data_IF_018774096313
#
_entry.id   IF_018774096313
#
_cell.length_a   1.000
_cell.length_b   1.000
_cell.length_c   1.000
_cell.angle_alpha   90.00
_cell.angle_beta   90.00
_cell.angle_gamma   90.00
#
_symmetry.space_group_name_H-M   'P 1'
#
loop_
_entity.id
_entity.type
_entity.pdbx_description
1 polymer ?
#
# COMPACT_ATOMS: atom_id res chain seq x y z
N UNK A 1 8.16 -12.50 9.30
CA UNK A 1 9.19 -12.38 10.87
C UNK A 1 8.50 -14.00 11.45
N UNK A 2 8.69 -14.53 11.53
CA UNK A 2 8.69 -15.51 12.76
C UNK A 2 8.64 -15.09 14.20
N UNK A 3 7.25 -15.79 14.97
CA UNK A 3 7.23 -15.38 16.03
C UNK A 3 8.48 -16.33 17.00
N UNK A 4 9.37 -16.06 17.77
CA UNK A 4 9.75 -16.71 19.00
C UNK A 4 8.98 -16.81 20.28
N UNK A 5 8.54 -15.63 20.29
CA UNK A 5 7.38 -15.36 22.16
C UNK A 5 6.23 -14.76 21.38
N UNK A 6 6.05 -14.23 22.30
CA UNK A 6 4.64 -13.46 22.06
C UNK A 6 5.09 -12.15 21.15
N UNK A 7 6.25 -11.57 21.54
CA UNK A 7 6.88 -9.83 21.67
C UNK A 7 8.05 -10.36 20.75
N UNK A 8 8.70 -11.60 20.63
CA UNK A 8 10.03 -11.41 19.89
C UNK A 8 9.92 -12.11 18.45
N UNK A 9 10.29 -11.29 17.68
CA UNK A 9 10.38 -12.04 16.31
C UNK A 9 11.78 -11.93 15.41
N UNK A 10 11.82 -13.25 14.63
CA UNK A 10 12.86 -13.04 13.81
C UNK A 10 12.31 -13.08 12.19
N UNK A 11 13.17 -12.69 11.34
CA UNK A 11 13.35 -12.86 10.02
C UNK A 11 13.49 -14.00 9.99
N UNK A 12 12.82 -14.96 9.00
CA UNK A 12 13.23 -16.44 8.49
C UNK A 12 14.32 -16.61 6.86
N UNK A 13 14.69 -14.97 6.65
CA UNK A 13 15.76 -14.69 5.25
C UNK A 13 15.58 -15.38 4.22
N UNK A 14 14.42 -16.61 4.33
CA UNK A 14 14.13 -17.03 3.00
C UNK A 14 12.82 -16.60 2.25
N UNK A 15 11.74 -15.46 3.53
CA UNK A 15 10.19 -15.77 2.63
C UNK A 15 9.30 -16.60 2.46
N UNK A 16 9.76 -17.82 3.34
CA UNK A 16 8.78 -19.07 4.59
C UNK A 16 8.12 -18.87 5.58
N UNK A 17 7.42 -19.46 5.82
CA UNK A 17 6.59 -19.85 5.10
C UNK A 17 5.86 -19.54 4.39
N UNK A 18 5.33 -20.60 2.92
CA UNK A 18 4.52 -19.46 2.19
C UNK A 18 2.95 -20.64 2.64
N UNK A 19 1.70 -19.50 2.37
CA UNK A 19 0.43 -20.12 2.82
C UNK A 19 0.19 -21.27 1.27
N UNK A 20 -0.47 -22.41 1.74
CA UNK A 20 -0.37 -23.89 0.38
C UNK A 20 -1.60 -24.48 1.13
N UNK A 21 -2.57 -23.99 0.29
CA UNK A 21 -4.18 -24.70 0.70
C UNK A 21 -4.58 -25.40 -0.55
N UNK A 22 -4.85 -27.14 -0.05
CA UNK A 22 -4.81 -28.04 -1.44
C UNK A 22 -6.03 -28.70 -0.50
N UNK A 23 -7.01 -28.63 -2.48
CA UNK A 23 -8.59 -28.82 -2.71
C UNK A 23 -8.62 -30.37 -3.05
N UNK A 24 -8.97 -31.20 -2.72
CA UNK A 24 -9.54 -32.55 -2.95
C UNK A 24 -10.74 -32.32 -4.39
N UNK A 25 -10.46 -32.16 -5.74
CA UNK A 25 -11.54 -32.28 -6.65
C UNK A 25 -11.57 -33.41 -7.12
N UNK A 26 -12.68 -33.61 -8.20
CA UNK A 26 -12.62 -34.64 -9.34
C UNK A 26 -12.04 -34.06 -10.51
N UNK A 27 -11.30 -35.19 -11.36
CA UNK A 27 -10.95 -34.97 -12.35
C UNK A 27 -9.11 -35.75 -12.19
N UNK A 28 -8.35 -36.19 -13.63
CA UNK A 28 -6.99 -36.13 -13.57
C UNK A 28 -5.83 -35.07 -13.46
N UNK A 29 -6.12 -33.96 -13.32
CA UNK A 29 -5.76 -32.55 -13.35
C UNK A 29 -5.15 -31.75 -12.13
N UNK A 30 -4.22 -31.72 -11.70
CA UNK A 30 -3.89 -30.70 -10.63
C UNK A 30 -4.13 -29.06 -11.14
N UNK A 31 -4.53 -28.28 -10.67
CA UNK A 31 -4.74 -27.31 -10.51
C UNK A 31 -4.42 -26.09 -10.22
N UNK A 32 -3.69 -25.08 -10.15
CA UNK A 32 -3.01 -24.10 -9.35
C UNK A 32 -3.27 -22.48 -9.42
N UNK A 33 -3.58 -21.39 -8.65
CA UNK A 33 -3.33 -20.34 -8.62
C UNK A 33 -2.20 -19.84 -7.62
N UNK A 34 -0.93 -19.23 -7.99
CA UNK A 34 0.05 -18.59 -7.39
C UNK A 34 -0.54 -17.24 -7.17
N UNK A 35 -0.05 -16.72 -5.46
CA UNK A 35 -0.33 -15.46 -5.54
C UNK A 35 1.00 -15.03 -5.06
N UNK A 36 1.46 -13.62 -5.24
CA UNK A 36 2.44 -12.96 -4.84
C UNK A 36 2.09 -11.94 -4.25
N UNK A 37 1.23 -12.15 -2.73
CA UNK A 37 0.47 -10.97 -2.13
C UNK A 37 1.20 -10.11 -1.10
N UNK A 38 1.29 -8.71 -1.89
CA UNK A 38 2.17 -7.51 -1.14
C UNK A 38 1.08 -7.49 0.05
N UNK A 39 2.20 -7.03 1.24
CA UNK A 39 1.70 -7.17 2.83
C UNK A 39 0.43 -5.62 2.75
N UNK A 40 1.19 -4.69 2.03
CA UNK A 40 0.35 -3.76 1.82
C UNK A 40 -1.52 -3.58 1.61
N UNK A 41 -1.59 -4.29 0.43
CA UNK A 41 -2.55 -4.91 0.02
C UNK A 41 -3.10 -5.52 0.62
N UNK A 42 -2.60 -6.86 1.31
CA UNK A 42 -3.16 -7.78 2.29
C UNK A 42 -4.21 -7.35 3.45
N UNK A 43 -3.57 -6.22 4.04
CA UNK A 43 -4.15 -5.01 4.95
C UNK A 43 -5.08 -4.37 4.44
N UNK A 44 -5.50 -3.73 3.54
CA UNK A 44 -6.37 -3.50 2.70
C UNK A 44 -7.42 -4.68 2.22
N UNK A 45 -7.62 -5.93 3.44
CA UNK A 45 -8.67 -7.02 3.30
C UNK A 45 -9.61 -6.32 4.63
N UNK A 46 -11.02 -6.33 4.32
CA UNK A 46 -11.90 -6.28 5.49
C UNK A 46 -12.61 -6.85 5.49
N UNK A 47 -13.38 -7.24 6.78
CA UNK A 47 -14.68 -7.86 6.96
C UNK A 47 -15.62 -7.29 7.68
N UNK A 48 -16.53 -7.03 7.29
CA UNK A 48 -17.90 -5.91 7.95
C UNK A 48 -18.93 -7.37 8.37
N UNK A 49 -19.54 -7.06 9.55
CA UNK A 49 -20.23 -7.70 10.01
C UNK A 49 -21.61 -7.08 9.86
N UNK A 50 -22.60 -7.60 8.71
CA UNK A 50 -24.01 -6.74 8.55
C UNK A 50 -24.85 -7.61 8.65
N UNK A 51 -26.60 -6.56 8.80
CA UNK A 51 -27.41 -7.93 8.98
C UNK A 51 -28.66 -7.40 7.15
N UNK A 52 -29.75 -8.57 7.50
CA UNK A 52 -29.92 -8.06 6.57
C UNK A 52 -30.47 -7.08 5.98
N UNK A 53 -30.74 -5.90 7.09
CA UNK A 53 -31.01 -4.24 7.08
C UNK A 53 -30.24 -3.63 5.81
N UNK A 54 -28.54 -3.82 5.50
CA UNK A 54 -28.10 -3.46 4.71
C UNK A 54 -28.28 -3.53 3.10
N UNK A 55 -29.06 -5.24 2.50
CA UNK A 55 -29.23 -5.69 1.64
C UNK A 55 -30.47 -4.90 1.01
N UNK A 56 -30.89 -3.23 0.71
CA UNK A 56 -31.26 -2.57 0.36
C UNK A 56 -30.33 -1.31 -0.67
N UNK A 57 -30.85 -1.19 -2.18
CA UNK A 57 -29.87 -0.39 -3.11
C UNK A 57 -28.86 0.84 -2.11
N UNK A 58 -29.34 1.70 -1.55
CA UNK A 58 -29.07 2.41 -1.38
C UNK A 58 -28.07 2.53 -0.07
N UNK A 59 -29.29 1.72 0.90
CA UNK A 59 -28.09 1.30 1.90
C UNK A 59 -26.71 0.75 1.79
N UNK A 60 -27.36 -0.16 0.78
CA UNK A 60 -25.25 -1.09 0.50
C UNK A 60 -25.03 0.15 -0.27
N UNK A 61 -25.08 0.55 -1.00
CA UNK A 61 -24.58 1.50 -1.83
C UNK A 61 -23.61 2.69 -0.71
N UNK A 62 -24.02 2.83 -0.07
CA UNK A 62 -24.01 4.19 0.55
C UNK A 62 -22.73 3.46 1.61
N UNK A 63 -23.00 2.23 2.15
CA UNK A 63 -21.94 1.44 2.85
C UNK A 63 -20.71 1.54 2.53
N UNK A 64 -21.38 0.48 0.83
CA UNK A 64 -20.39 0.16 0.15
C UNK A 64 -19.24 1.12 -0.24
N UNK A 65 -19.29 2.46 -0.47
CA UNK A 65 -18.80 3.67 -0.34
C UNK A 65 -18.08 4.30 0.55
N UNK A 66 -18.30 4.00 2.10
CA UNK A 66 -17.59 4.65 2.77
C UNK A 66 -16.76 3.63 3.41
N UNK A 67 -16.83 2.57 3.40
CA UNK A 67 -16.01 1.85 3.42
C UNK A 67 -15.14 1.66 2.80
N UNK A 68 -15.03 1.85 0.99
CA UNK A 68 -14.01 1.86 -0.07
C UNK A 68 -13.03 3.05 -0.04
N UNK A 69 -13.51 4.23 0.51
CA UNK A 69 -13.15 5.28 1.16
C UNK A 69 -12.02 5.23 2.21
N UNK A 70 -12.30 3.96 3.24
CA UNK A 70 -11.60 3.95 4.07
C UNK A 70 -10.17 3.19 3.46
N UNK A 71 -10.18 2.59 2.37
CA UNK A 71 -9.16 1.69 1.91
C UNK A 71 -7.78 3.32 1.73
N UNK A 72 -8.35 4.29 1.19
CA UNK A 72 -7.32 5.05 0.99
C UNK A 72 -6.42 4.93 -0.03
N UNK A 73 -5.37 5.71 0.12
CA UNK A 73 -4.29 5.27 -1.32
C UNK A 73 -2.95 4.49 -0.79
N UNK A 74 -3.32 3.99 0.86
CA UNK A 74 -2.32 3.46 1.54
C UNK A 74 -1.64 2.03 0.54
N UNK A 75 -2.30 1.00 -0.31
CA UNK A 75 -2.15 0.22 -1.11
C UNK A 75 -1.94 0.54 -2.46
N UNK A 76 -1.40 1.47 -2.93
CA UNK A 76 -0.91 1.57 -4.18
C UNK A 76 -2.14 1.37 -5.20
N UNK A 77 -3.09 2.46 -5.09
CA UNK A 77 -4.10 2.46 -5.81
C UNK A 77 -3.49 2.94 -7.65
N UNK A 78 -3.94 2.66 -8.79
CA UNK A 78 -5.43 1.72 -9.29
C UNK A 78 -5.33 0.52 -8.52
N UNK A 79 -6.52 0.44 -8.11
CA UNK A 79 -6.99 -0.86 -7.28
C UNK A 79 -7.93 -1.53 -8.55
N UNK A 80 -7.43 -3.30 -8.41
CA UNK A 80 -8.41 -4.25 -8.69
C UNK A 80 -9.27 -4.32 -7.67
N UNK A 81 -10.55 -3.41 -7.24
CA UNK A 81 -11.53 -3.73 -6.03
C UNK A 81 -12.44 -5.36 -5.93
N UNK A 82 -12.28 -5.86 -5.29
CA UNK A 82 -13.44 -6.98 -4.73
C UNK A 82 -14.38 -6.59 -3.92
N UNK A 83 -15.63 -6.73 -4.22
CA UNK A 83 -17.08 -6.50 -2.87
C UNK A 83 -17.41 -8.21 -2.88
N UNK A 84 -17.51 -8.40 -1.02
CA UNK A 84 -18.52 -9.89 -1.31
C UNK A 84 -19.07 -9.63 -0.55
N UNK A 85 -20.51 -9.65 -1.35
CA UNK A 85 -21.51 -10.14 -0.04
C UNK A 85 -22.18 -11.25 0.22
N UNK A 86 -22.66 -11.41 1.86
CA UNK A 86 -23.01 -12.84 2.10
C UNK A 86 -21.10 -13.84 2.34
N UNK A 87 -22.11 -15.02 2.17
CA UNK A 87 -20.88 -16.08 3.04
C UNK A 87 -21.60 -16.78 3.50
N UNK A 88 -21.24 -18.36 4.22
CA UNK A 88 -21.59 -19.09 5.30
C UNK A 88 -20.54 -19.02 6.47
N UNK A 89 -19.42 -18.32 6.26
CA UNK A 89 -18.58 -18.08 7.31
C UNK A 89 -18.06 -16.79 7.17
N UNK A 90 -17.38 -16.20 8.01
CA UNK A 90 -16.20 -14.87 7.83
C UNK A 90 -14.70 -15.03 7.11
N UNK A 91 -14.43 -16.70 7.51
CA UNK A 91 -13.18 -16.80 6.63
C UNK A 91 -13.52 -17.13 4.93
N UNK A 92 -14.99 -17.59 4.51
CA UNK A 92 -15.43 -17.85 3.50
C UNK A 92 -15.70 -16.71 2.67
N UNK A 93 -15.94 -16.32 2.70
CA UNK A 93 -16.38 -14.45 2.81
C UNK A 93 -14.74 -14.24 2.13
N UNK A 94 -13.79 -13.78 2.95
CA UNK A 94 -12.44 -13.06 2.82
C UNK A 94 -11.47 -14.11 2.13
N UNK A 95 -11.85 -15.50 1.80
CA UNK A 95 -10.87 -16.39 1.09
C UNK A 95 -11.87 -15.84 -0.37
N UNK A 96 -12.99 -15.02 -0.76
CA UNK A 96 -13.90 -15.25 -1.73
C UNK A 96 -13.33 -13.96 -2.22
N UNK A 97 -13.45 -12.88 -1.73
CA UNK A 97 -12.57 -11.38 -1.60
C UNK A 97 -11.24 -11.51 -1.97
N UNK A 98 -10.28 -12.43 -1.78
CA UNK A 98 -8.93 -12.41 -2.43
C UNK A 98 -8.96 -13.70 -3.31
N UNK A 99 -9.81 -14.53 -4.20
CA UNK A 99 -9.92 -15.20 -5.16
C UNK A 99 -10.79 -13.93 -6.25
N UNK A 100 -11.73 -13.20 -6.14
CA UNK A 100 -12.43 -11.94 -6.59
C UNK A 100 -11.18 -11.00 -7.39
N UNK A 101 -10.26 -10.31 -5.97
CA UNK A 101 -9.69 -9.92 -6.10
C UNK A 101 -8.60 -9.61 -7.36
N UNK A 102 -8.10 -11.65 -7.02
CA UNK A 102 -7.41 -11.81 -8.52
C UNK A 102 -8.21 -12.38 -9.47
N UNK A 103 -9.00 -11.88 -9.87
CA UNK A 103 -10.12 -12.25 -10.54
C UNK A 103 -10.18 -13.88 -11.51
N UNK A 104 -9.98 -14.48 -10.62
CA UNK A 104 -10.07 -16.36 -10.29
C UNK A 104 -11.55 -16.58 -10.47
N UNK A 105 -12.97 -15.52 -10.22
CA UNK A 105 -13.94 -16.00 -10.58
C UNK A 105 -14.62 -15.26 -11.60
N UNK A 106 -13.73 -14.59 -12.37
CA UNK A 106 -14.66 -13.69 -13.30
C UNK A 106 -15.39 -14.36 -14.60
N UNK A 107 -15.45 -15.70 -14.08
CA UNK A 107 -16.58 -17.01 -15.21
C UNK A 107 -17.70 -17.67 -14.38
N UNK A 108 -17.96 -16.71 -12.78
CA UNK A 108 -19.01 -17.47 -12.27
C UNK A 108 -20.36 -16.78 -13.05
N UNK A 109 -21.76 -17.40 -12.90
CA UNK A 109 -22.70 -16.80 -13.46
C UNK A 109 -23.06 -15.77 -12.90
N UNK A 110 -23.53 -14.56 -13.60
CA UNK A 110 -24.30 -13.67 -13.41
C UNK A 110 -25.58 -13.00 -13.06
N UNK A 111 -25.98 -14.33 -12.40
CA UNK A 111 -27.79 -14.30 -11.85
C UNK A 111 -27.40 -15.50 -10.94
N UNK A 112 -28.32 -15.30 -9.93
CA UNK A 112 -28.86 -16.09 -8.82
C UNK A 112 -29.18 -17.17 -9.01
N UNK A 113 -29.51 -18.61 -8.52
CA UNK A 113 -30.39 -19.33 -8.29
C UNK A 113 -31.11 -19.51 -7.01
N UNK A 114 -32.14 -20.38 -6.66
CA UNK A 114 -33.03 -20.64 -5.49
C UNK A 114 -31.92 -21.75 -4.96
N UNK A 115 -31.28 -22.18 -5.11
CA UNK A 115 -29.89 -23.29 -4.46
C UNK A 115 -28.80 -22.89 -3.35
N UNK A 116 -29.03 -21.60 -3.81
CA UNK A 116 -27.99 -20.57 -3.08
C UNK A 116 -26.08 -20.61 -3.84
N UNK A 117 -26.55 -20.88 -5.33
CA UNK A 117 -25.60 -20.45 -6.18
C UNK A 117 -24.86 -18.81 -5.83
N UNK A 118 -23.59 -18.82 -6.04
CA UNK A 118 -22.76 -17.56 -5.75
C UNK A 118 -22.97 -17.29 -7.19
N UNK A 119 -23.09 -15.50 -7.69
CA UNK A 119 -22.78 -15.13 -8.80
C UNK A 119 -22.01 -13.80 -8.71
N UNK A 120 -21.55 -13.44 -9.92
CA UNK A 120 -20.96 -12.39 -10.23
C UNK A 120 -22.23 -11.76 -10.45
N UNK A 121 -22.36 -9.93 -9.76
CA UNK A 121 -23.36 -9.02 -9.98
C UNK A 121 -22.48 -7.56 -10.80
N UNK A 122 -22.69 -8.01 -12.46
CA UNK A 122 -21.99 -6.72 -12.93
C UNK A 122 -22.81 -6.13 -13.40
N UNK A 123 -23.69 -5.51 -12.80
CA UNK A 123 -24.20 -4.47 -12.88
C UNK A 123 -24.05 -3.80 -11.50
N UNK A 124 -23.55 -4.12 -10.22
CA UNK A 124 -23.66 -3.21 -8.91
C UNK A 124 -21.85 -3.09 -9.25
N UNK A 125 -20.88 -3.85 -9.77
CA UNK A 125 -19.48 -3.34 -10.31
C UNK A 125 -19.39 -1.88 -10.89
N UNK A 126 -20.39 -2.33 -12.14
CA UNK A 126 -20.19 -1.20 -12.87
C UNK A 126 -20.65 0.27 -12.16
N UNK A 127 -21.89 0.40 -11.13
CA UNK A 127 -22.18 1.43 -10.20
C UNK A 127 -21.40 1.75 -9.35
N UNK A 128 -20.57 0.87 -8.43
CA UNK A 128 -19.30 0.93 -7.89
C UNK A 128 -17.85 1.62 -8.77
N UNK A 129 -17.75 1.48 -9.51
CA UNK A 129 -16.59 1.76 -10.77
C UNK A 129 -16.50 3.32 -10.90
N UNK A 130 -18.41 3.28 -11.27
CA UNK A 130 -18.53 4.79 -11.48
C UNK A 130 -18.69 5.79 -10.50
N UNK A 131 -19.29 5.14 -9.14
CA UNK A 131 -18.78 5.68 -8.02
C UNK A 131 -17.09 6.42 -7.62
N UNK A 132 -16.38 5.05 -7.45
CA UNK A 132 -15.12 5.67 -7.27
C UNK A 132 -14.08 6.24 -8.23
N UNK A 133 -14.48 6.57 -9.90
CA UNK A 133 -13.70 7.63 -10.14
C UNK A 133 -14.62 8.80 -10.35
N UNK A 134 -15.66 9.19 -9.44
CA UNK A 134 -15.86 10.34 -8.59
C UNK A 134 -15.63 10.91 -7.13
N UNK A 135 -14.76 10.04 -7.16
CA UNK A 135 -14.45 10.21 -5.33
C UNK A 135 -12.95 11.20 -5.60
N UNK A 136 -13.03 11.57 -6.15
CA UNK A 136 -11.46 12.40 -6.10
C UNK A 136 -10.68 11.81 -6.04
N UNK A 137 -10.16 10.91 -5.08
CA UNK A 137 -8.58 10.64 -4.51
C UNK A 137 -7.69 9.83 -5.60
N UNK A 138 -7.99 9.06 -6.46
CA UNK A 138 -7.59 8.09 -7.54
C UNK A 138 -6.41 8.76 -9.04
N UNK A 139 -5.26 8.48 -8.99
CA UNK A 139 -4.53 7.43 -8.90
C UNK A 139 -3.56 7.88 -7.87
N UNK A 140 -3.47 7.53 -6.38
CA UNK A 140 -2.75 8.21 -5.29
C UNK A 140 -2.67 9.93 -4.97
N UNK A 141 -2.41 10.53 -6.35
CA UNK A 141 -2.30 11.73 -5.85
C UNK A 141 -3.84 13.01 -6.22
N UNK A 142 -4.52 12.14 -6.38
CA UNK A 142 -6.28 12.84 -6.86
C UNK A 142 -6.37 12.90 -8.69
N UNK A 143 -7.75 12.67 -8.45
CA UNK A 143 -8.19 12.45 -9.43
C UNK A 143 -9.45 11.34 -9.87
N UNK A 144 -9.09 10.76 -11.27
CA UNK A 144 -10.11 9.62 -11.54
C UNK A 144 -10.03 8.35 -11.13
N UNK A 145 -8.74 7.70 -11.73
CA UNK A 145 -8.40 6.32 -11.67
C UNK A 145 -8.12 5.78 -9.69
N UNK A 146 -9.07 5.76 -9.32
CA UNK A 146 -9.15 4.98 -8.21
C UNK A 146 -8.84 3.50 -8.28
N UNK A 147 -9.70 3.39 -8.63
CA UNK A 147 -9.89 1.70 -9.00
C UNK A 147 -9.69 1.48 -10.94
N UNK A 148 -9.00 0.32 -11.23
CA UNK A 148 -8.56 -0.05 -12.70
C UNK A 148 -10.16 -0.75 -13.24
N UNK A 149 -10.99 -1.65 -12.36
CA UNK A 149 -12.12 -2.33 -12.33
C UNK A 149 -13.00 -2.75 -10.56
N UNK A 150 -13.70 -3.39 -11.04
CA UNK A 150 -14.51 -3.77 -9.67
C UNK A 150 -15.02 -5.36 -9.96
N UNK A 151 -14.53 -6.34 -8.87
CA UNK A 151 -15.38 -7.63 -8.97
C UNK A 151 -16.76 -7.57 -8.00
N UNK A 152 -17.97 -8.31 -8.05
CA UNK A 152 -19.08 -7.98 -7.14
C UNK A 152 -19.34 -9.45 -6.76
N UNK A 153 -19.14 -10.56 -5.89
CA UNK A 153 -19.57 -11.37 -5.87
C UNK A 153 -20.69 -11.57 -4.95
N UNK A 154 -21.77 -12.19 -5.04
CA UNK A 154 -22.85 -12.48 -4.13
C UNK A 154 -23.05 -14.20 -3.38
N UNK A 155 -22.99 -14.05 -2.40
CA UNK A 155 -22.93 -15.31 -1.58
C UNK A 155 -24.22 -15.84 -0.92
N UNK A 156 -24.40 -17.29 -1.05
CA UNK A 156 -25.66 -17.55 -0.01
C UNK A 156 -24.97 -16.85 1.24
N UNK A 157 -26.17 -16.86 2.65
CA UNK A 157 -25.78 -16.51 3.95
C UNK A 157 -26.88 -17.44 4.81
N UNK A 158 -26.51 -17.44 6.06
CA UNK A 158 -27.79 -17.68 6.68
C UNK A 158 -28.45 -16.52 7.03
N UNK A 159 -30.00 -16.78 7.43
CA UNK A 159 -30.80 -15.89 7.56
C UNK A 159 -30.43 -14.91 8.72
N UNK A 160 -29.57 -15.11 9.75
CA UNK A 160 -29.09 -14.07 10.74
C UNK A 160 -27.93 -13.52 10.24
N UNK A 161 -27.41 -13.47 9.76
CA UNK A 161 -25.90 -12.86 9.00
C UNK A 161 -25.60 -12.60 7.68
N UNK A 162 -24.98 -11.85 7.80
CA UNK A 162 -24.64 -11.02 6.34
C UNK A 162 -22.98 -10.64 6.30
N UNK A 163 -22.32 -11.83 5.92
CA UNK A 163 -20.28 -10.64 6.06
C UNK A 163 -20.39 -9.90 4.61
N UNK A 164 -19.91 -8.58 4.85
CA UNK A 164 -19.25 -8.12 4.01
C UNK A 164 -17.97 -7.78 3.70
N UNK A 165 -17.22 -8.65 3.17
CA UNK A 165 -15.83 -8.68 2.52
C UNK A 165 -15.63 -7.50 1.59
N UNK A 166 -14.60 -6.67 2.00
CA UNK A 166 -14.32 -5.51 0.90
C UNK A 166 -12.43 -5.96 0.83
N UNK A 167 -11.68 -5.83 -0.88
CA UNK A 167 -10.47 -5.84 -0.77
C UNK A 167 -9.98 -5.38 -1.89
N UNK A 168 -8.81 -5.56 -1.88
CA UNK A 168 -7.60 -5.11 -3.78
C UNK A 168 -6.62 -5.88 -4.15
N UNK A 169 -6.75 -5.77 -4.57
CA UNK A 169 -5.34 -5.92 -5.98
C UNK A 169 -4.59 -4.54 -6.51
N UNK A 170 -3.44 -4.59 -5.54
CA UNK A 170 -2.64 -3.00 -6.12
C UNK A 170 -1.76 -2.91 -7.10
N UNK A 171 -1.11 -1.98 -7.22
CA UNK A 171 -0.36 -1.84 -8.80
C UNK A 171 0.49 -3.18 -9.06
N UNK A 172 1.15 -3.86 -7.58
CA UNK A 172 1.57 -4.89 -7.64
C UNK A 172 1.30 -5.96 -7.96
N UNK A 173 -0.14 -6.48 -9.31
CA UNK A 173 -1.05 -7.12 -9.61
C UNK A 173 -0.32 -8.43 -9.94
N UNK A 174 -0.35 -9.02 -8.79
CA UNK A 174 0.94 -10.58 -9.07
C UNK A 174 0.59 -11.93 -9.05
N UNK A 175 -0.70 -12.93 -9.64
CA UNK A 175 -1.16 -14.26 -9.94
C UNK A 175 -0.71 -14.71 -10.93
N UNK A 176 -0.63 -16.32 -10.66
CA UNK A 176 0.10 -16.84 -12.00
C UNK A 176 -0.77 -18.04 -12.42
N UNK A 177 -1.84 -18.61 -13.25
CA UNK A 177 -2.56 -19.99 -13.20
C UNK A 177 -1.89 -20.62 -13.34
N UNK A 178 -1.85 -22.48 -13.12
CA UNK A 178 -0.75 -23.24 -13.62
C UNK A 178 -1.64 -24.78 -13.40
N UNK A 179 -1.33 -25.34 -14.61
CA UNK A 179 -2.47 -26.70 -14.58
C UNK A 179 -1.19 -27.97 -15.20
N UNK A 180 -0.96 -28.85 -14.60
CA UNK A 180 -0.58 -29.96 -14.56
C UNK A 180 -1.41 -31.31 -15.07
N UNK A 181 -1.21 -31.94 -16.33
CA UNK A 181 -2.10 -33.37 -16.54
C UNK A 181 -1.30 -33.88 -16.98
N UNK A 182 -1.72 -35.65 -17.45
CA UNK A 182 -1.08 -36.21 -18.25
C UNK A 182 -0.30 -35.85 -19.49
N UNK A 183 -0.10 -34.41 -20.03
CA UNK A 183 0.08 -33.94 -21.06
C UNK A 183 1.53 -33.41 -21.09
N UNK A 184 1.19 -32.52 -19.53
CA UNK A 184 2.85 -31.99 -18.83
C UNK A 184 1.87 -30.56 -18.07
N UNK A 185 2.96 -29.56 -17.85
CA UNK A 185 2.68 -28.47 -16.97
C UNK A 185 2.70 -27.57 -17.87
N UNK A 186 1.48 -26.58 -17.57
CA UNK A 186 1.10 -25.47 -17.60
C UNK A 186 1.58 -24.50 -17.29
N UNK A 187 1.69 -23.05 -17.49
CA UNK A 187 1.60 -21.76 -17.35
C UNK A 187 0.99 -20.79 -17.97
N UNK A 188 0.23 -20.04 -17.05
CA UNK A 188 -0.43 -18.66 -17.65
C UNK A 188 0.39 -18.20 -18.25
N UNK A 189 0.25 -17.68 -19.76
CA UNK A 189 1.29 -16.70 -20.38
C UNK A 189 0.95 -15.28 -19.51
N UNK A 190 2.11 -14.50 -19.15
CA UNK A 190 2.15 -13.06 -19.19
C UNK A 190 2.56 -12.20 -20.16
N UNK A 191 2.38 -11.01 -20.21
CA UNK A 191 2.76 -10.19 -21.28
C UNK A 191 4.65 -9.55 -20.87
N UNK A 192 5.45 -10.05 -21.97
CA UNK A 192 7.14 -10.18 -22.01
C UNK A 192 7.07 -8.58 -22.57
N UNK A 193 6.44 -8.26 -23.60
CA UNK A 193 6.77 -6.77 -23.79
C UNK A 193 5.99 -6.12 -23.43
N UNK A 194 5.86 -4.95 -21.94
CA UNK A 194 5.01 -4.17 -21.21
C UNK A 194 5.55 -2.72 -22.20
N UNK A 195 6.39 -2.52 -23.27
CA UNK A 195 6.70 -1.32 -23.51
C UNK A 195 5.52 -0.97 -24.49
N UNK A 196 5.08 -2.18 -25.29
CA UNK A 196 3.75 -1.68 -25.83
C UNK A 196 2.84 -0.99 -25.53
N UNK A 197 2.63 -0.95 -23.97
CA UNK A 197 1.33 -0.27 -23.51
C UNK A 197 2.12 1.51 -22.96
N UNK A 198 3.36 1.47 -23.48
CA UNK A 198 3.44 3.00 -23.12
C UNK A 198 2.90 4.25 -24.58
N UNK A 199 2.35 4.67 -23.97
CA UNK A 199 1.65 5.86 -24.66
C UNK A 199 2.99 6.83 -24.89
N UNK A 200 3.07 7.33 -26.81
CA UNK A 200 3.50 8.44 -26.65
C UNK A 200 3.45 9.90 -26.35
N UNK A 201 4.57 9.92 -24.94
CA UNK A 201 4.25 11.33 -24.44
C UNK A 201 5.03 12.31 -25.08
N UNK A 202 4.63 13.11 -25.13
CA UNK A 202 5.46 14.89 -25.35
C UNK A 202 6.45 14.82 -24.01
N UNK A 203 7.31 16.23 -24.05
CA UNK A 203 7.92 16.56 -22.82
C UNK A 203 6.91 16.85 -21.91
N UNK A 204 6.83 16.58 -20.78
CA UNK A 204 5.39 17.36 -19.88
C UNK A 204 5.73 18.44 -19.27
N UNK A 205 4.84 19.38 -20.18
CA UNK A 205 4.79 21.15 -20.36
C UNK A 205 4.21 21.11 -18.89
N UNK A 206 5.16 22.01 -18.40
CA UNK A 206 4.50 23.27 -16.86
C UNK A 206 4.59 22.64 -15.73
N UNK A 207 5.04 21.89 -15.11
CA UNK A 207 5.03 21.76 -13.65
C UNK A 207 5.96 22.37 -13.66
N UNK A 208 5.85 23.25 -12.63
CA UNK A 208 7.35 23.61 -11.77
C UNK A 208 7.85 22.59 -10.85
N UNK A 209 9.12 22.60 -10.99
CA UNK A 209 9.71 21.40 -9.81
C UNK A 209 10.45 21.66 -9.51
N UNK A 210 10.06 21.89 -7.89
CA UNK A 210 11.03 22.29 -7.12
C UNK A 210 12.18 21.31 -6.04
N UNK A 211 13.12 21.80 -6.69
CA UNK A 211 14.56 20.82 -6.26
C UNK A 211 15.15 21.52 -4.67
N UNK A 212 15.14 20.53 -4.10
CA UNK A 212 15.25 20.49 -2.62
C UNK A 212 16.69 19.60 -2.29
N UNK A 213 17.21 20.49 -1.93
CA UNK A 213 19.20 20.20 -1.51
C UNK A 213 18.60 19.30 0.22
N UNK A 214 18.68 18.14 0.40
CA UNK A 214 18.80 17.46 1.77
C UNK A 214 20.17 17.18 2.33
N UNK A 215 21.17 17.87 1.63
CA UNK A 215 22.19 17.93 2.50
C UNK A 215 22.08 19.50 2.95
N UNK A 216 21.80 20.42 2.57
CA UNK A 216 21.69 21.99 3.18
C UNK A 216 21.83 21.98 4.36
N UNK A 217 21.47 20.84 5.32
CA UNK A 217 21.13 20.72 6.46
C UNK A 217 19.81 21.35 7.18
N UNK A 218 19.39 20.14 8.24
CA UNK A 218 17.73 19.68 8.06
C UNK A 218 17.07 20.94 8.41
N UNK A 219 17.45 22.08 9.08
CA UNK A 219 16.86 23.42 8.87
C UNK A 219 16.79 24.39 8.08
N UNK A 220 17.75 24.14 7.51
CA UNK A 220 17.36 25.27 5.95
C UNK A 220 16.32 24.53 4.97
N UNK A 221 16.62 22.41 5.21
CA UNK A 221 15.49 22.24 4.38
C UNK A 221 14.23 22.06 4.77
N UNK A 222 14.12 22.28 6.11
CA UNK A 222 12.79 22.50 6.99
C UNK A 222 11.79 24.06 6.45
N UNK A 223 12.63 24.96 6.54
CA UNK A 223 12.92 26.00 6.32
C UNK A 223 12.54 26.68 4.51
N UNK A 224 13.37 25.52 4.15
CA UNK A 224 12.60 26.13 2.63
C UNK A 224 11.18 24.42 2.44
N UNK A 225 11.08 23.67 2.80
CA UNK A 225 9.91 23.08 2.50
C UNK A 225 8.77 23.42 3.33
N UNK A 226 8.25 24.02 4.83
CA UNK A 226 7.75 24.63 4.99
C UNK A 226 6.93 25.89 4.14
N UNK A 227 7.58 26.26 3.30
CA UNK A 227 7.19 27.34 2.82
C UNK A 227 5.81 27.44 1.56
N UNK A 228 6.19 25.50 1.16
CA UNK A 228 4.88 25.32 0.19
C UNK A 228 3.84 24.18 0.69
N UNK A 229 2.93 24.37 0.03
CA UNK A 229 1.44 24.23 0.33
C UNK A 229 1.69 22.76 0.10
N UNK A 230 0.57 22.79 1.02
CA UNK A 230 0.17 20.52 0.22
C UNK A 230 0.07 20.62 -1.32
N UNK A 231 0.06 19.44 -2.50
CA UNK A 231 -0.30 19.73 -3.76
C UNK A 231 1.43 19.95 -4.19
N UNK A 232 1.75 20.52 -3.63
CA UNK A 232 3.62 20.88 -4.14
C UNK A 232 4.30 19.80 -4.28
N UNK A 233 5.03 19.83 -6.10
CA UNK A 233 5.47 18.62 -6.42
C UNK A 233 7.31 19.18 -5.65
N UNK A 234 8.31 17.88 -5.45
CA UNK A 234 9.10 18.57 -5.11
C UNK A 234 9.99 17.41 -5.83
N UNK A 235 11.66 17.95 -6.28
CA UNK A 235 12.43 16.84 -6.39
C UNK A 235 13.59 16.85 -5.41
N UNK A 236 13.61 15.62 -4.44
CA UNK A 236 14.36 15.80 -3.35
C UNK A 236 15.86 15.15 -4.41
N UNK A 237 17.04 15.83 -3.33
CA UNK A 237 18.54 15.08 -3.69
C UNK A 237 19.40 15.35 -2.75
N UNK A 238 19.77 14.19 -2.30
CA UNK A 238 21.00 14.13 -1.31
C UNK A 238 20.46 13.13 0.08
N UNK A 239 21.07 13.05 1.00
CA UNK A 239 20.89 12.20 1.77
C UNK A 239 19.62 11.90 2.59
N UNK A 240 19.41 10.34 2.99
CA UNK A 240 17.72 10.38 3.64
C UNK A 240 18.37 9.08 4.62
N UNK A 241 17.50 8.97 5.78
CA UNK A 241 17.87 8.17 6.62
C UNK A 241 16.19 6.99 6.45
N UNK A 242 16.71 5.87 5.98
CA UNK A 242 15.69 4.54 5.76
C UNK A 242 15.47 3.88 7.19
N UNK A 243 13.76 3.92 7.69
CA UNK A 243 13.43 3.26 9.08
C UNK A 243 12.29 3.13 8.82
N UNK A 244 11.53 1.78 9.19
CA UNK A 244 10.15 1.22 8.93
C UNK A 244 9.94 0.65 10.55
N UNK A 245 9.17 -0.23 10.53
CA UNK A 245 8.40 -0.79 11.45
C UNK A 245 9.24 -1.08 12.50
N UNK A 246 10.07 -2.10 12.55
CA UNK A 246 10.83 -2.63 13.74
C UNK A 246 11.82 -1.87 14.14
N UNK A 247 12.36 -0.80 13.17
CA UNK A 247 13.44 -0.09 13.19
C UNK A 247 12.82 1.30 14.02
N UNK A 248 11.74 1.48 13.87
CA UNK A 248 10.94 2.26 14.82
C UNK A 248 10.62 2.21 16.41
N UNK A 249 9.99 0.58 16.54
CA UNK A 249 9.81 0.18 17.50
C UNK A 249 11.08 0.11 18.35
N UNK A 250 11.97 0.01 18.23
CA UNK A 250 13.42 0.11 18.51
C UNK A 250 13.88 1.19 19.02
N UNK A 251 13.86 2.48 17.76
CA UNK A 251 13.80 3.72 18.07
C UNK A 251 13.17 4.21 19.44
N UNK A 252 11.56 4.04 19.29
CA UNK A 252 10.88 4.32 20.67
C UNK A 252 11.55 3.80 21.80
N UNK A 253 11.72 2.30 21.86
CA UNK A 253 12.50 2.17 23.18
C UNK A 253 13.93 2.73 23.63
N UNK A 254 14.47 2.94 22.42
CA UNK A 254 15.52 3.34 22.94
C UNK A 254 15.44 5.52 23.29
N UNK A 255 14.57 6.06 22.87
CA UNK A 255 14.01 6.86 23.62
C UNK A 255 13.30 7.14 24.74
N UNK A 256 12.78 5.70 25.29
CA UNK A 256 12.00 5.31 26.58
C UNK A 256 14.04 5.06 27.57
N UNK A 257 14.38 4.31 26.73
CA UNK A 257 15.77 4.18 27.55
C UNK A 257 16.58 5.31 27.97
N UNK A 258 16.89 6.24 27.02
CA UNK A 258 17.78 7.38 27.01
C UNK A 258 17.14 8.91 27.24
N UNK A 259 15.78 9.13 26.68
CA UNK A 259 15.57 9.84 26.62
C UNK A 259 15.91 10.77 24.84
N UNK A 260 16.60 10.75 24.81
CA UNK A 260 16.89 10.91 23.33
C UNK A 260 16.67 10.08 21.89
N UNK A 261 16.81 10.53 21.00
CA UNK A 261 17.24 9.67 19.97
C UNK A 261 18.78 9.99 19.33
N UNK A 262 19.13 8.93 18.37
CA UNK A 262 20.22 8.85 17.50
C UNK A 262 20.51 10.31 16.62
N UNK A 263 21.50 10.56 16.16
CA UNK A 263 21.57 11.91 15.87
C UNK A 263 21.18 11.47 14.20
N UNK A 264 21.51 10.65 13.54
CA UNK A 264 20.88 10.67 12.37
C UNK A 264 19.34 10.55 11.84
N UNK A 265 18.57 10.21 13.38
CA UNK A 265 17.19 10.60 12.82
C UNK A 265 16.75 12.16 13.07
N UNK A 266 17.60 12.81 13.37
CA UNK A 266 17.44 14.23 13.90
C UNK A 266 17.81 15.19 12.63
N UNK A 267 19.06 14.56 12.23
CA UNK A 267 19.90 15.48 11.09
C UNK A 267 19.12 15.09 9.26
N UNK A 268 18.24 14.08 8.60
CA UNK A 268 17.89 13.71 7.46
C UNK A 268 16.31 13.66 7.78
N UNK A 269 15.70 13.67 6.68
CA UNK A 269 14.36 12.91 6.53
C UNK A 269 14.15 11.37 6.67
N UNK A 270 13.52 10.93 7.25
CA UNK A 270 13.15 9.63 7.50
C UNK A 270 12.34 8.96 6.29
N UNK A 271 12.94 8.48 5.59
CA UNK A 271 11.97 7.48 4.21
C UNK A 271 11.39 5.98 4.93
N UNK A 272 10.15 5.87 4.98
CA UNK A 272 9.77 4.60 4.92
C UNK A 272 9.60 3.55 3.93
N UNK A 273 11.22 2.89 3.71
CA UNK A 273 11.17 1.74 3.17
C UNK A 273 11.80 0.56 3.27
N UNK A 274 11.83 -0.48 2.70
CA UNK A 274 12.78 -1.46 2.63
C UNK A 274 13.07 -2.53 1.54
N UNK A 275 14.59 -2.52 1.37
CA UNK A 275 14.54 -2.49 0.01
C UNK A 275 14.70 -4.03 -0.10
N UNK A 276 14.46 -4.12 -1.47
CA UNK A 276 14.67 -5.61 -2.06
C UNK A 276 16.48 -6.19 -2.14
N UNK A 277 16.80 -7.70 -2.37
CA UNK A 277 18.51 -7.43 -2.49
C UNK A 277 18.51 -7.15 -3.54
N UNK A 278 19.88 -6.71 -3.66
CA UNK A 278 20.67 -6.15 -4.54
C UNK A 278 21.34 -7.01 -5.79
N UNK A 279 20.77 -6.63 -6.71
CA UNK A 279 21.51 -7.02 -7.83
C UNK A 279 22.71 -7.03 -8.30
N UNK A 280 23.76 -7.93 -9.01
CA UNK A 280 24.84 -7.78 -9.31
C UNK A 280 25.03 -6.67 -9.69
N UNK A 281 26.02 -5.47 -9.75
CA UNK A 281 26.22 -4.14 -10.78
C UNK A 281 25.64 -3.26 -10.57
N UNK A 282 24.30 -3.52 -9.98
CA UNK A 282 23.24 -2.45 -8.86
C UNK A 282 23.86 -1.65 -7.76
N UNK A 283 23.16 -0.25 -7.86
CA UNK A 283 23.72 0.34 -6.31
C UNK A 283 22.37 -0.31 -5.25
N UNK A 284 21.15 -0.57 -5.97
CA UNK A 284 20.13 -0.96 -4.83
C UNK A 284 19.13 -2.05 -5.46
N UNK A 285 18.40 -2.93 -4.54
CA UNK A 285 17.49 -3.59 -5.04
C UNK A 285 16.34 -2.36 -5.14
N UNK A 286 14.57 -3.16 -6.15
CA UNK A 286 13.61 -2.57 -5.92
C UNK A 286 13.34 -1.62 -4.63
N UNK A 287 13.21 -0.81 -4.49
CA UNK A 287 13.68 0.24 -3.38
C UNK A 287 12.40 1.15 -3.08
N UNK A 288 10.80 0.88 -3.04
CA UNK A 288 9.72 1.88 -2.74
C UNK A 288 9.16 1.96 -1.54
N UNK A 289 8.62 3.01 -1.69
CA UNK A 289 7.75 3.63 -0.10
C UNK A 289 6.82 2.35 0.71
N UNK A 290 6.97 2.38 2.02
CA UNK A 290 6.03 1.36 2.50
C UNK A 290 4.82 2.63 2.56
N UNK A 291 3.78 1.90 3.66
CA UNK A 291 2.65 2.66 3.98
C UNK A 291 2.96 3.78 5.41
N UNK A 292 2.57 4.52 5.33
CA UNK A 292 2.81 5.79 6.20
C UNK A 292 2.09 5.88 7.56
N UNK A 293 1.02 5.54 7.38
CA UNK A 293 0.08 5.31 8.45
C UNK A 293 0.77 4.10 9.79
N UNK A 294 1.37 3.39 9.33
CA UNK A 294 1.72 2.27 10.61
C UNK A 294 2.79 2.77 11.46
N UNK A 295 3.26 3.82 10.87
CA UNK A 295 4.40 4.76 12.23
C UNK A 295 3.64 5.74 12.46
N UNK A 296 2.26 5.74 12.36
CA UNK A 296 1.65 7.30 13.21
C UNK A 296 2.11 7.52 14.66
N UNK A 297 1.76 6.55 15.23
CA UNK A 297 1.83 6.34 16.62
C UNK A 297 3.48 7.18 17.11
N UNK A 298 4.04 7.04 16.01
CA UNK A 298 5.54 7.51 16.49
C UNK A 298 5.45 8.91 16.62
N UNK A 299 5.14 9.62 15.69
CA UNK A 299 5.28 10.96 15.23
C UNK A 299 5.41 11.69 16.31
N UNK A 300 4.71 11.76 17.10
CA UNK A 300 4.49 13.09 18.07
C UNK A 300 5.64 12.91 18.97
N UNK A 301 5.98 12.07 19.77
CA UNK A 301 6.89 11.17 20.50
C UNK A 301 8.52 11.99 20.09
N UNK A 302 8.49 11.08 18.41
CA UNK A 302 9.75 11.36 17.79
C UNK A 302 9.90 13.29 17.75
N UNK A 303 9.17 14.03 17.10
CA UNK A 303 9.23 14.99 16.44
C UNK A 303 9.38 16.38 17.74
N UNK A 304 9.01 15.97 19.03
CA UNK A 304 9.25 16.59 20.04
C UNK A 304 10.67 16.53 20.52
N UNK A 305 11.26 15.32 20.26
CA UNK A 305 13.06 15.44 20.33
C UNK A 305 13.58 15.74 19.12
N UNK A 306 12.64 16.55 18.07
CA UNK A 306 13.57 17.31 16.75
C UNK A 306 13.92 16.37 16.22
N UNK A 307 13.31 14.97 16.11
CA UNK A 307 13.55 13.66 14.97
C UNK A 307 12.22 13.53 13.99
N UNK A 308 12.28 12.99 13.58
CA UNK A 308 11.51 13.19 12.38
C UNK A 308 10.39 13.96 11.59
N UNK A 309 11.02 14.83 11.61
CA UNK A 309 10.60 16.47 11.62
C UNK A 309 9.91 16.57 9.68
N UNK A 310 11.20 15.90 8.88
CA UNK A 310 10.75 15.64 7.77
C UNK A 310 10.53 13.87 7.60
N UNK A 311 9.07 13.78 6.75
CA UNK A 311 9.22 11.81 6.65
C UNK A 311 8.65 12.15 5.16
N UNK A 312 8.84 10.76 4.33
CA UNK A 312 8.51 10.24 3.37
C UNK A 312 8.47 8.93 3.56
N UNK A 313 7.09 8.77 2.37
CA UNK A 313 6.33 7.43 2.91
C UNK A 313 5.10 7.05 1.22
N UNK A 314 4.47 6.50 1.24
CA UNK A 314 3.07 6.41 0.22
C UNK A 314 1.58 6.63 1.30
N UNK A 315 1.07 6.74 0.81
CA UNK A 315 -0.51 6.87 1.25
C UNK A 315 -0.89 8.16 2.47
N UNK A 316 -1.94 8.28 2.69
CA UNK A 316 -3.05 8.76 3.63
C UNK A 316 -2.47 8.03 5.08
N UNK A 317 -3.02 9.23 6.04
CA UNK A 317 -1.85 9.27 7.12
C UNK A 317 -3.49 9.81 8.38
N UNK A 318 -3.26 9.30 9.56
CA UNK A 318 -4.34 9.87 10.41
C UNK A 318 -3.92 11.29 10.54
N UNK A 319 -5.25 11.68 11.42
CA UNK A 319 -5.51 13.14 11.74
C UNK A 319 -4.69 13.10 12.82
N UNK A 320 -4.27 12.42 13.96
CA UNK A 320 -3.37 12.60 14.78
C UNK A 320 -1.95 12.90 14.37
N UNK A 321 -1.27 12.62 12.96
CA UNK A 321 -0.32 12.97 12.29
C UNK A 321 -0.42 14.58 12.07
N UNK A 322 -1.16 14.53 11.40
CA UNK A 322 -1.33 15.89 11.18
C UNK A 322 -1.43 16.98 12.06
N UNK A 323 -1.68 16.91 13.25
CA UNK A 323 -1.93 17.84 14.23
C UNK A 323 -0.55 17.86 15.20
N UNK A 324 0.27 16.72 14.57
CA UNK A 324 1.74 16.52 15.29
C UNK A 324 2.60 17.30 14.67
N UNK A 325 2.26 17.54 12.96
CA UNK A 325 2.94 18.22 12.23
C UNK A 325 2.58 20.07 12.38
N UNK A 326 1.28 20.18 12.80
CA UNK A 326 1.20 21.29 12.63
C UNK A 326 1.93 21.75 14.07
N UNK A 327 1.95 20.61 15.40
CA UNK A 327 2.49 21.32 16.67
C UNK A 327 3.56 21.72 16.67
N UNK A 328 4.57 20.65 15.97
CA UNK A 328 6.11 20.52 15.55
C UNK A 328 7.09 21.18 14.79
N UNK A 329 5.84 21.06 14.04
CA UNK A 329 6.45 21.96 12.43
C UNK A 329 7.21 21.15 11.77
N UNK A 330 6.39 19.58 11.36
CA UNK A 330 7.13 18.26 10.53
C UNK A 330 6.05 18.54 9.52
N UNK A 331 7.02 17.61 8.62
CA UNK A 331 5.89 17.83 7.12
C UNK A 331 6.02 16.69 6.90
N UNK A 332 4.99 15.76 6.36
CA UNK A 332 4.81 14.80 5.29
C UNK A 332 5.44 14.66 3.69
N UNK A 333 5.70 14.37 2.96
CA UNK A 333 6.19 13.92 1.55
C UNK A 333 5.66 12.79 1.41
N UNK A 334 4.92 12.63 0.82
CA UNK A 334 4.20 11.63 -0.24
C UNK A 334 5.21 11.27 -1.49
N UNK A 335 5.34 9.94 -1.61
CA UNK A 335 6.15 9.66 -2.67
C UNK A 335 5.36 8.24 -3.54
N UNK A 336 5.35 8.55 -4.63
CA UNK A 336 4.35 7.47 -6.03
C UNK A 336 4.70 5.74 -5.18
N UNK A 337 3.82 5.00 -4.66
CA UNK A 337 3.84 3.97 -4.30
C UNK A 337 3.66 2.57 -5.15
N UNK A 338 4.75 2.04 -5.89
CA UNK A 338 4.70 1.09 -6.83
C UNK A 338 6.05 0.87 -7.67
N UNK A 339 6.39 2.02 -7.86
CA UNK A 339 6.99 1.93 -9.07
C UNK A 339 8.82 1.72 -8.67
N UNK A 340 9.10 0.72 -7.46
CA UNK A 340 10.26 0.52 -6.67
C UNK A 340 11.63 0.31 -7.76
N UNK A 341 11.15 -0.34 -9.33
CA UNK A 341 12.30 -0.94 -9.58
C UNK A 341 13.04 0.62 -10.72
N UNK A 342 12.22 1.75 -11.33
CA UNK A 342 12.54 3.02 -11.43
C UNK A 342 13.11 3.85 -10.33
N UNK A 343 12.65 3.96 -9.31
CA UNK A 343 13.10 4.41 -7.84
C UNK A 343 14.80 4.00 -7.29
N UNK A 344 14.87 2.53 -7.67
CA UNK A 344 16.10 2.10 -7.46
C UNK A 344 17.43 2.50 -8.80
N UNK A 345 16.99 2.17 -10.00
CA UNK A 345 17.54 2.45 -11.26
C UNK A 345 17.59 4.04 -11.20
N UNK A 346 16.85 4.81 -11.30
CA UNK A 346 17.17 6.32 -11.40
C UNK A 346 17.32 7.07 -10.24
N UNK A 347 16.52 7.03 -9.33
CA UNK A 347 17.35 7.71 -7.75
C UNK A 347 17.99 7.48 -6.95
N UNK A 348 18.40 6.46 -6.65
CA UNK A 348 19.34 5.60 -5.22
C UNK A 348 20.75 5.48 -6.08
N UNK A 349 21.53 6.39 -5.39
CA UNK A 349 22.77 6.94 -6.30
C UNK A 349 23.54 5.79 -4.77
N UNK A 350 22.98 5.86 -3.41
CA UNK A 350 23.89 4.78 -2.55
C UNK A 350 23.25 4.25 -1.47
N UNK A 351 23.44 3.20 -1.05
CA UNK A 351 23.04 2.30 0.13
C UNK A 351 23.63 1.70 1.10
N UNK A 352 23.48 2.68 2.17
CA UNK A 352 24.47 1.72 3.58
C UNK A 352 23.77 1.34 4.75
N UNK A 353 23.86 0.50 5.04
CA UNK A 353 23.35 -0.15 6.80
C UNK A 353 23.79 0.66 7.56
N UNK A 354 23.47 1.35 8.46
CA UNK A 354 24.24 1.91 9.83
C UNK A 354 23.37 2.05 11.08
N UNK A 355 22.31 0.81 10.92
CA UNK A 355 22.23 0.93 12.47
C UNK A 355 20.94 -0.81 12.51
N UNK A 356 21.30 -1.35 13.59
CA UNK A 356 20.20 -2.67 13.38
C UNK A 356 20.56 -3.71 12.18
N UNK A 357 21.47 -4.07 11.68
CA UNK A 357 22.23 -4.63 10.59
C UNK A 357 21.02 -6.21 10.95
N UNK A 358 21.23 -6.65 11.97
CA UNK A 358 20.77 -8.50 12.02
C UNK A 358 18.93 -7.97 11.64
N UNK A 359 18.73 -6.66 11.60
CA UNK A 359 16.80 -6.62 10.85
C UNK A 359 16.95 -7.16 9.41
N UNK A 360 17.79 -7.34 8.42
CA UNK A 360 18.05 -7.18 6.79
C UNK A 360 17.15 -6.41 6.50
N UNK A 361 16.04 -6.20 5.77
CA UNK A 361 15.34 -5.35 4.76
C UNK A 361 14.59 -4.26 5.95
N UNK A 362 14.38 -4.19 7.03
CA UNK A 362 13.92 -3.66 7.93
C UNK A 362 15.30 -2.84 9.04
N UNK A 363 16.50 -2.75 8.49
CA UNK A 363 18.11 -2.38 9.06
C UNK A 363 17.28 -0.74 8.86
N UNK A 364 18.63 -0.10 9.82
CA UNK A 364 18.21 1.77 9.33
C UNK A 364 19.30 1.48 8.23
N UNK A 365 18.91 2.28 7.31
CA UNK A 365 19.85 2.82 5.80
C UNK A 365 20.43 3.79 6.20
N UNK A 366 21.18 4.54 5.41
CA UNK A 366 21.46 5.62 4.85
C UNK A 366 21.49 5.57 3.66
N UNK A 367 20.80 5.97 2.78
CA UNK A 367 20.96 6.48 1.10
C UNK A 367 21.01 7.83 0.82
N UNK A 368 21.88 7.90 -0.60
CA UNK A 368 21.77 9.03 -1.49
C UNK A 368 20.77 9.31 -2.57
N UNK A 369 20.31 10.08 -2.46
CA UNK A 369 18.90 10.14 -4.08
C UNK A 369 19.26 11.59 -4.56
N UNK A 370 18.92 11.36 -5.72
CA UNK A 370 19.12 11.76 -7.19
C UNK A 370 17.06 12.36 -7.73
N UNK A 371 16.82 13.61 -7.77
CA UNK A 371 15.39 13.58 -8.70
C UNK A 371 14.54 12.87 -8.20
N UNK A 372 14.54 12.51 -6.58
CA UNK A 372 13.39 11.47 -6.13
C UNK A 372 12.36 12.22 -6.23
N UNK A 373 11.22 12.11 -6.67
CA UNK A 373 10.26 12.86 -6.71
C UNK A 373 9.12 12.92 -5.29
N UNK A 374 8.75 13.91 -4.75
CA UNK A 374 7.62 13.68 -3.80
C UNK A 374 6.95 14.71 -4.00
N UNK A 375 5.27 14.27 -3.06
CA UNK A 375 4.53 15.77 -2.79
C UNK A 375 4.48 16.37 -1.33
N UNK A 376 4.36 17.37 -0.81
CA UNK A 376 4.13 18.01 0.34
C UNK A 376 2.38 17.38 0.75
N UNK A 377 2.25 16.38 1.29
CA UNK A 377 1.04 15.61 1.31
C UNK A 377 0.30 16.25 2.83
N UNK A 378 1.33 16.66 3.81
CA UNK A 378 0.61 17.27 5.03
C UNK A 378 1.64 18.72 5.30
N UNK A 379 1.65 19.76 5.38
CA UNK A 379 2.28 20.84 5.87
C UNK A 379 2.71 20.84 7.42
N UNK A 380 3.46 21.81 7.50
CA UNK A 380 3.96 22.25 8.94
C UNK A 380 2.88 22.97 9.96
N UNK A 381 1.33 23.33 9.32
CA UNK A 381 0.46 23.75 9.60
C UNK A 381 -0.88 23.11 9.70
N UNK A 382 -0.61 21.62 9.22
CA UNK A 382 -1.28 20.36 9.57
C UNK A 382 -2.60 20.08 8.58
N UNK A 383 -2.02 21.26 7.38
CA UNK A 383 -3.16 20.96 6.42
C UNK A 383 -2.60 19.46 5.96
N UNK A 384 -4.03 18.98 5.04
CA UNK A 384 -3.81 17.61 4.62
C UNK A 384 -4.33 17.42 3.67
N UNK A 385 -3.93 17.43 2.56
CA UNK A 385 -4.00 17.02 0.77
C UNK A 385 -5.48 15.77 0.96
N UNK A 386 -4.84 14.63 1.34
CA UNK A 386 -6.32 13.79 1.41
C UNK A 386 -7.54 13.85 2.18
N UNK A 387 -7.88 15.62 3.26
CA UNK A 387 -8.42 15.30 4.09
C UNK A 387 -10.20 15.64 3.43
N UNK A 388 -10.05 16.40 2.33
CA UNK A 388 -11.19 16.55 1.24
C UNK A 388 -11.92 15.14 1.17
N UNK A 389 -10.89 13.89 1.13
CA UNK A 389 -12.23 12.97 0.18
C UNK A 389 -11.89 11.73 1.62
N UNK A 390 -10.94 11.73 2.71
CA UNK A 390 -10.47 10.66 3.43
C UNK A 390 -10.94 11.24 4.65
N UNK A 391 -11.02 12.40 5.19
CA UNK A 391 -10.89 13.33 6.31
C UNK A 391 -12.02 13.04 7.28
#
# INVERSE_FOLDING_TARGET
MSPLSMFEEVSTKCNLPAQIELYAKDGAAYNFLFIAKGGGSANKTFLYQQTKAVLNPDVLLNFLIDQIKTIGTSACPPYHLAVVIGGLSAELTLKTVKLASCKYLDALPTEGGSFGEAFRDVKLENEILNMTRTLGIGAQFGGKYFCHDVRVIRLPRHGASCPIGIGVSCSADRQIMAKVDASGVYLEKLEHDPAQFLPAIGEAEGVEEVCVDLDAGMENVLQQIRQYPTKQRLLLQGTMIVARDIAHARLSKILEETGDLPDYAKQYPIYYAGPAKKPDGFVSGSFGPTTAGRMDSYAAKFMEKGASLITLAKGNRSRAFANACKKYGGVYLGSVGGPAALIAQDCITSVEVIDFPELGMEAVHKITVKDFPAFVVVDAKGNDFYREWCG
#
